data_IF_063516790781
#
_entry.id   IF_063516790781
#
_cell.length_a   1.000
_cell.length_b   1.000
_cell.length_c   1.000
_cell.angle_alpha   90.00
_cell.angle_beta   90.00
_cell.angle_gamma   90.00
#
_symmetry.space_group_name_H-M   'P 1'
#
loop_
_entity.id
_entity.type
_entity.pdbx_description
1 polymer ?
#
# COMPACT_ATOMS: atom_id res chain seq x y z
N UNK A 1 14.71 -1.25 -25.69
CA UNK A 1 13.74 -1.63 -25.01
C UNK A 1 13.23 -2.42 -24.14
N UNK A 2 11.96 -2.41 -23.93
CA UNK A 2 11.32 -3.10 -23.01
C UNK A 2 12.02 -4.63 -22.55
N UNK A 3 12.34 -5.13 -21.29
CA UNK A 3 12.91 -6.16 -20.84
C UNK A 3 11.88 -7.63 -21.50
N UNK A 4 10.48 -7.46 -21.45
CA UNK A 4 9.67 -8.45 -21.39
C UNK A 4 8.59 -7.57 -22.13
N UNK A 5 6.97 -8.42 -22.23
CA UNK A 5 5.69 -7.79 -22.97
C UNK A 5 5.20 -7.75 -21.40
N UNK A 6 4.05 -6.77 -21.45
CA UNK A 6 3.10 -6.38 -20.45
C UNK A 6 2.15 -5.18 -20.21
N UNK A 7 1.27 -5.45 -19.40
CA UNK A 7 0.61 -4.57 -18.95
C UNK A 7 0.69 -3.89 -16.99
N UNK A 8 0.87 -2.54 -17.23
CA UNK A 8 1.22 -2.32 -15.70
C UNK A 8 0.01 -0.86 -15.68
N UNK A 9 -0.48 -0.60 -14.28
CA UNK A 9 -1.73 -0.27 -13.88
C UNK A 9 -0.98 1.18 -12.82
N UNK A 10 -1.42 2.16 -13.13
CA UNK A 10 -1.08 3.32 -12.19
C UNK A 10 -2.80 3.80 -11.77
N UNK A 11 -2.54 4.24 -10.27
CA UNK A 11 -3.99 4.81 -9.51
C UNK A 11 -3.55 5.30 -8.67
N UNK A 12 -4.63 6.11 -8.82
CA UNK A 12 -4.56 7.46 -7.37
C UNK A 12 -6.54 7.82 -7.49
N UNK A 13 -6.85 8.16 -6.26
CA UNK A 13 -8.03 8.92 -5.96
C UNK A 13 -7.72 9.52 -4.71
N UNK A 14 -8.80 11.11 -4.40
CA UNK A 14 -8.77 11.68 -3.41
C UNK A 14 -9.33 11.43 -2.19
N UNK A 15 -9.71 10.00 -2.22
CA UNK A 15 -10.18 9.52 -0.58
C UNK A 15 -9.17 9.90 0.11
N UNK A 16 -7.54 9.23 0.44
CA UNK A 16 -6.75 9.84 1.14
C UNK A 16 -5.73 10.78 0.59
N UNK A 17 -4.90 11.52 1.79
CA UNK A 17 -3.98 12.46 1.31
C UNK A 17 -2.60 12.01 0.56
N UNK A 18 -2.36 11.04 0.55
CA UNK A 18 -1.19 10.33 0.13
C UNK A 18 -1.69 9.80 -1.52
N UNK A 19 -3.22 9.96 -1.49
CA UNK A 19 -3.88 9.70 -3.20
C UNK A 19 -4.44 8.14 -3.39
N UNK A 20 -4.55 7.47 -1.96
CA UNK A 20 -4.79 6.00 -2.20
C UNK A 20 -6.23 5.40 -1.89
N UNK A 21 -6.55 4.35 -2.60
CA UNK A 21 -7.82 3.63 -1.88
C UNK A 21 -7.99 3.79 -0.74
N UNK A 22 -9.27 4.20 0.62
CA UNK A 22 -9.21 4.11 1.76
C UNK A 22 -9.39 2.89 2.62
N UNK A 23 -9.67 2.03 2.10
CA UNK A 23 -9.52 0.69 2.55
C UNK A 23 -8.44 -0.12 2.85
N UNK A 24 -7.61 -0.07 1.64
CA UNK A 24 -6.41 -0.26 1.81
C UNK A 24 -5.02 0.25 2.58
N UNK A 25 -5.63 2.04 2.44
CA UNK A 25 -4.90 2.64 3.38
C UNK A 25 -4.56 2.61 4.49
N UNK A 26 -6.32 2.23 5.45
CA UNK A 26 -6.47 2.15 6.49
C UNK A 26 -5.87 0.60 6.66
N UNK A 27 -6.17 -0.27 6.15
CA UNK A 27 -5.22 -2.06 6.15
C UNK A 27 -4.13 -1.82 6.43
N UNK A 28 -3.31 -0.96 5.89
CA UNK A 28 -1.55 -0.94 5.84
C UNK A 28 -1.48 -0.25 6.80
N UNK A 29 -1.70 0.77 7.12
CA UNK A 29 -2.03 1.79 8.91
C UNK A 29 -2.34 0.68 9.93
N UNK A 30 -3.18 0.15 9.83
CA UNK A 30 -3.21 -1.07 11.06
C UNK A 30 -2.12 -2.10 11.21
N UNK A 31 -1.74 -2.76 10.11
CA UNK A 31 -0.41 -3.64 9.85
C UNK A 31 0.92 -2.75 10.52
N UNK A 32 1.01 -1.41 9.85
CA UNK A 32 2.17 -0.57 10.25
C UNK A 32 2.07 -0.23 11.80
N UNK A 33 1.18 0.04 12.20
CA UNK A 33 0.88 0.24 13.88
C UNK A 33 0.86 -0.85 14.70
N UNK A 34 0.42 -2.10 14.23
CA UNK A 34 0.80 -3.41 14.91
C UNK A 34 1.81 -3.84 15.18
N UNK A 35 2.55 -3.64 14.14
CA UNK A 35 4.55 -3.66 13.82
C UNK A 35 5.02 -2.87 14.60
N UNK A 36 4.72 -1.89 14.64
CA UNK A 36 5.34 -0.13 15.72
C UNK A 36 4.94 -0.98 17.07
N UNK A 37 3.82 -1.32 17.54
CA UNK A 37 3.53 -1.55 19.33
C UNK A 37 4.91 -2.74 19.31
N UNK A 38 5.02 -3.87 18.31
CA UNK A 38 5.50 -5.09 18.91
C UNK A 38 7.42 -5.06 19.23
N UNK A 39 7.37 -3.83 17.96
CA UNK A 39 9.06 -3.31 17.88
C UNK A 39 9.49 -2.74 19.04
N UNK A 40 9.03 -1.57 19.03
CA UNK A 40 9.11 -0.48 19.81
C UNK A 40 8.54 0.06 21.32
N UNK A 41 7.33 -0.75 21.50
CA UNK A 41 6.89 -0.30 22.64
C UNK A 41 6.23 -1.95 22.85
N UNK A 42 6.95 -3.12 23.43
CA UNK A 42 6.63 -4.25 23.49
C UNK A 42 5.91 -4.14 24.79
N UNK A 43 6.01 -3.61 25.41
CA UNK A 43 5.31 -3.67 26.72
C UNK A 43 3.38 -3.56 27.02
N UNK A 44 3.06 -2.41 25.80
CA UNK A 44 1.88 -2.64 25.52
C UNK A 44 1.10 -3.34 24.84
N UNK A 45 1.80 -4.50 24.48
CA UNK A 45 0.97 -5.82 23.82
C UNK A 45 2.66 -6.59 23.96
N UNK A 46 2.85 -7.23 25.08
CA UNK A 46 3.67 -7.91 25.10
C UNK A 46 3.56 -9.89 24.09
N UNK A 47 2.62 -10.03 23.87
CA UNK A 47 2.33 -11.05 23.45
C UNK A 47 2.65 -11.59 21.60
N UNK A 48 2.82 -10.19 21.39
CA UNK A 48 2.40 -10.08 19.84
C UNK A 48 3.94 -10.28 18.95
N UNK A 49 3.47 -11.30 18.25
CA UNK A 49 4.42 -12.51 16.98
C UNK A 49 4.71 -11.63 15.77
N UNK A 50 5.32 -11.80 14.97
CA UNK A 50 5.24 -11.29 13.74
C UNK A 50 4.31 -11.12 12.75
N UNK A 51 3.63 -12.46 12.64
CA UNK A 51 2.84 -12.93 11.83
C UNK A 51 1.68 -11.82 12.41
N UNK A 52 0.70 -11.30 10.35
CA UNK A 52 -0.48 -10.30 11.58
C UNK A 52 -1.11 -10.60 9.86
N UNK A 53 -2.13 -10.16 10.11
CA UNK A 53 -3.19 -9.80 8.97
C UNK A 53 -4.54 -8.50 8.81
N UNK A 54 -4.75 -7.65 8.86
CA UNK A 54 -5.90 -7.32 8.63
C UNK A 54 -6.60 -7.11 7.17
N UNK A 55 -8.29 -6.54 7.40
CA UNK A 55 -8.97 -6.37 6.34
C UNK A 55 -10.15 -5.38 6.78
N UNK A 56 -10.28 -4.50 5.90
CA UNK A 56 -11.16 -3.03 6.56
C UNK A 56 -12.63 -3.40 5.45
N UNK A 57 -13.71 -3.22 6.02
CA UNK A 57 -14.76 -3.32 5.04
C UNK A 57 -15.17 -1.76 4.92
N UNK A 58 -15.07 -0.92 3.57
CA UNK A 58 -16.04 0.25 4.00
C UNK A 58 -16.99 0.57 3.59
N UNK A 59 -18.21 1.13 3.69
CA UNK A 59 -19.11 1.36 2.77
C UNK A 59 -19.29 2.56 2.33
N UNK A 60 -19.97 2.38 0.77
CA UNK A 60 -19.92 3.59 0.11
C UNK A 60 -21.31 4.01 -0.35
N UNK A 61 -21.22 5.40 -0.51
CA UNK A 61 -22.55 6.00 -1.31
C UNK A 61 -22.07 5.65 -3.16
N UNK A 62 -23.60 5.79 -3.84
CA UNK A 62 -23.46 5.50 -5.33
C UNK A 62 -21.93 6.05 -6.27
N UNK A 63 -21.68 7.29 -5.61
CA UNK A 63 -20.53 8.36 -6.11
C UNK A 63 -19.19 7.88 -5.88
N UNK A 64 -19.66 6.96 -5.07
CA UNK A 64 -18.06 6.18 -4.35
C UNK A 64 -17.48 7.05 -3.22
N UNK A 65 -18.41 8.03 -2.47
CA UNK A 65 -18.00 8.72 -1.68
C UNK A 65 -17.99 7.92 0.01
N UNK A 66 -16.60 7.14 0.97
CA UNK A 66 -17.21 6.36 2.13
C UNK A 66 -18.13 7.03 2.76
N UNK A 67 -18.68 6.29 3.54
CA UNK A 67 -19.65 6.40 4.16
C UNK A 67 -19.19 5.99 5.71
N UNK A 68 -19.00 4.99 5.82
CA UNK A 68 -18.53 4.38 7.39
C UNK A 68 -17.93 3.27 6.91
N UNK A 69 -17.23 3.14 8.39
CA UNK A 69 -16.26 1.21 8.43
C UNK A 69 -17.02 0.74 8.85
N UNK A 70 -17.33 -0.72 8.38
CA UNK A 70 -18.99 -1.43 8.38
C UNK A 70 -17.77 -1.99 9.38
N UNK A 71 -16.77 -3.31 9.19
CA UNK A 71 -16.23 -4.10 9.48
C UNK A 71 -14.35 -3.94 9.33
N UNK A 72 -13.67 -4.42 10.95
CA UNK A 72 -12.34 -4.51 10.61
C UNK A 72 -12.03 -5.94 11.29
N UNK A 73 -11.01 -6.86 10.56
CA UNK A 73 -10.76 -7.64 10.57
C UNK A 73 -9.41 -7.88 10.97
N UNK A 74 -8.62 -8.29 12.46
CA UNK A 74 -7.43 -8.03 12.39
C UNK A 74 -7.05 -9.31 12.96
N UNK A 75 -6.47 -10.17 12.35
CA UNK A 75 -5.93 -11.75 12.96
C UNK A 75 -3.95 -11.64 13.04
N UNK A 76 -3.77 -11.55 14.63
CA UNK A 76 -1.75 -11.11 14.77
C UNK A 76 -2.16 -12.37 15.24
N UNK A 77 -0.71 -12.79 15.38
CA UNK A 77 0.16 -14.01 15.61
C UNK A 77 0.29 -13.45 17.31
N UNK A 78 0.20 -14.49 18.31
CA UNK A 78 0.83 -14.40 19.55
C UNK A 78 0.90 -15.72 20.35
N UNK A 79 2.06 -15.03 21.56
CA UNK A 79 1.81 -15.55 22.30
C UNK A 79 1.22 -16.61 23.16
N UNK A 80 1.75 -17.94 23.59
CA UNK A 80 0.57 -18.46 24.42
C UNK A 80 0.57 -18.21 26.29
N UNK A 81 0.05 -17.08 26.37
CA UNK A 81 0.16 -16.56 27.43
C UNK A 81 -0.55 -16.77 28.31
N UNK A 82 -1.87 -17.37 27.92
CA UNK A 82 -2.75 -17.76 29.32
C UNK A 82 -2.53 -19.62 29.38
N UNK A 83 -2.99 -20.19 30.21
CA UNK A 83 -2.53 -21.51 30.14
C UNK A 83 -3.84 -21.96 30.83
N UNK A 84 -4.36 -23.70 30.45
CA UNK A 84 -5.36 -23.99 31.12
C UNK A 84 -5.36 -24.44 32.36
N UNK A 85 -6.16 -23.84 33.51
CA UNK A 85 -5.75 -24.36 34.93
C UNK A 85 -6.04 -26.04 35.09
N UNK A 86 -7.08 -26.76 34.48
CA UNK A 86 -6.70 -28.14 34.05
C UNK A 86 -6.27 -29.01 33.03
N UNK A 87 -5.85 -30.19 32.80
CA UNK A 87 -5.61 -30.59 31.51
C UNK A 87 -7.00 -31.40 30.71
N UNK A 88 -7.95 -30.60 30.49
CA UNK A 88 -9.17 -30.93 29.91
C UNK A 88 -9.62 -30.04 28.38
N UNK A 89 -10.00 -30.47 27.46
CA UNK A 89 -10.72 -29.69 26.59
C UNK A 89 -11.22 -28.70 26.60
N UNK A 90 -11.94 -28.50 27.52
CA UNK A 90 -13.09 -27.25 27.49
C UNK A 90 -12.02 -26.15 28.61
N UNK A 91 -11.41 -27.02 29.33
CA UNK A 91 -10.09 -25.29 30.24
C UNK A 91 -9.10 -25.09 29.26
N UNK A 92 -8.81 -25.62 28.23
CA UNK A 92 -8.12 -25.27 26.99
C UNK A 92 -8.82 -24.27 26.23
N UNK A 93 -10.28 -24.67 25.85
CA UNK A 93 -11.20 -23.47 25.01
C UNK A 93 -11.17 -22.34 25.85
N UNK A 94 -11.37 -22.25 27.02
CA UNK A 94 -11.20 -21.45 27.57
C UNK A 94 -10.09 -20.56 27.85
N UNK A 95 -9.08 -20.92 27.98
CA UNK A 95 -7.69 -20.29 28.42
C UNK A 95 -7.59 -19.74 26.89
N UNK A 96 -7.74 -20.43 25.79
CA UNK A 96 -8.05 -19.41 24.15
C UNK A 96 -8.98 -18.44 23.90
N UNK A 97 -10.21 -18.45 24.87
CA UNK A 97 -10.96 -17.31 24.81
C UNK A 97 -10.66 -15.95 25.54
N UNK A 98 -9.91 -16.34 26.46
CA UNK A 98 -9.22 -15.57 27.51
C UNK A 98 -8.09 -14.93 26.68
N UNK A 99 -6.99 -15.36 26.22
CA UNK A 99 -6.03 -14.80 25.20
C UNK A 99 -7.09 -14.13 24.05
N UNK A 100 -7.73 -14.65 23.42
CA UNK A 100 -8.15 -14.01 22.35
C UNK A 100 -9.17 -12.34 22.59
N UNK A 101 -9.91 -12.46 23.84
CA UNK A 101 -10.58 -11.59 24.43
C UNK A 101 -9.58 -10.49 24.89
N UNK A 102 -8.60 -10.85 25.40
CA UNK A 102 -7.41 -9.91 25.85
C UNK A 102 -7.32 -9.10 24.62
N UNK A 103 -6.49 -10.04 23.69
CA UNK A 103 -5.91 -9.20 22.01
C UNK A 103 -7.10 -8.55 21.47
N UNK A 104 -8.39 -8.95 21.52
CA UNK A 104 -9.45 -7.54 21.28
C UNK A 104 -9.89 -6.47 21.80
N UNK A 105 -9.34 -6.80 23.37
CA UNK A 105 -9.74 -5.67 24.25
C UNK A 105 -8.35 -4.31 23.70
N UNK A 106 -7.01 -4.69 23.55
CA UNK A 106 -5.98 -4.20 23.36
C UNK A 106 -6.18 -3.24 22.14
N UNK A 107 -6.47 -4.59 21.15
CA UNK A 107 -7.11 -3.90 19.60
C UNK A 107 -7.61 -2.40 19.39
N UNK A 108 -8.82 -3.01 20.48
CA UNK A 108 -9.77 -1.74 20.86
C UNK A 108 -9.68 -0.62 21.08
N UNK A 109 -8.60 -0.88 22.33
CA UNK A 109 -8.58 0.39 23.39
C UNK A 109 -7.40 0.81 22.75
N UNK A 110 -6.07 0.22 22.06
CA UNK A 110 -5.05 0.64 21.90
C UNK A 110 -4.59 0.72 20.48
N UNK A 111 -4.38 -0.07 19.77
CA UNK A 111 -4.39 -0.30 18.24
C UNK A 111 -5.40 0.97 17.51
N UNK A 112 -6.67 0.52 17.75
CA UNK A 112 -7.95 1.55 16.52
C UNK A 112 -7.58 3.05 16.92
N UNK A 113 -7.90 3.21 18.66
CA UNK A 113 -7.70 4.81 18.64
C UNK A 113 -5.85 4.96 17.93
N UNK A 114 -4.84 4.73 17.83
CA UNK A 114 -4.21 5.06 17.35
C UNK A 114 -3.67 5.21 16.53
N UNK A 115 -4.50 4.36 15.16
CA UNK A 115 -4.45 4.54 13.85
C UNK A 115 -5.80 5.74 13.54
N UNK A 116 -6.55 5.73 14.68
CA UNK A 116 -7.69 6.96 14.30
C UNK A 116 -7.13 7.98 14.32
N UNK A 117 -5.79 8.01 15.05
CA UNK A 117 -5.31 9.42 15.32
C UNK A 117 -4.24 9.78 14.30
N UNK A 118 -4.09 8.94 13.43
CA UNK A 118 -2.90 9.01 11.90
C UNK A 118 -4.18 10.28 11.39
N UNK A 119 -5.16 10.14 11.49
CA UNK A 119 -6.36 10.39 10.29
C UNK A 119 -6.94 11.85 11.21
N UNK A 120 -6.65 12.39 12.37
CA UNK A 120 -7.37 13.79 13.01
C UNK A 120 -7.37 14.49 12.28
N UNK A 121 -6.54 14.61 11.21
CA UNK A 121 -6.49 16.08 9.96
C UNK A 121 -7.40 15.84 9.17
N UNK A 122 -8.13 14.71 8.67
CA UNK A 122 -8.93 14.37 7.46
C UNK A 122 -10.11 14.13 8.03
N UNK A 123 -11.09 14.82 8.71
CA UNK A 123 -12.55 14.65 9.42
C UNK A 123 -13.33 13.74 8.90
N UNK A 124 -13.30 13.68 7.68
CA UNK A 124 -13.85 13.00 6.81
C UNK A 124 -13.63 11.20 6.84
N UNK A 125 -12.44 11.34 6.99
CA UNK A 125 -11.99 9.57 7.29
C UNK A 125 -12.02 9.80 8.74
N UNK A 126 -11.66 10.48 9.75
CA UNK A 126 -11.59 10.33 10.85
C UNK A 126 -13.30 10.22 11.75
N UNK A 127 -13.96 10.79 11.39
CA UNK A 127 -15.63 9.89 11.31
C UNK A 127 -15.83 8.70 11.61
N UNK A 128 -15.59 8.46 10.00
CA UNK A 128 -16.01 6.58 9.94
C UNK A 128 -15.98 6.05 10.98
N UNK A 129 -14.66 6.42 12.12
CA UNK A 129 -14.50 5.46 13.14
C UNK A 129 -14.88 5.60 14.69
N UNK A 130 -16.20 6.87 14.45
CA UNK A 130 -17.21 6.78 15.31
C UNK A 130 -18.65 5.78 15.08
N UNK A 131 -18.67 5.25 13.93
CA UNK A 131 -19.48 4.38 13.94
C UNK A 131 -19.83 2.97 14.15
N UNK A 132 -20.84 2.45 14.72
CA UNK A 132 -20.68 0.96 14.99
C UNK A 132 -19.96 -0.01 14.27
N UNK A 133 -18.83 -0.35 14.92
CA UNK A 133 -17.59 -1.34 13.98
C UNK A 133 -17.69 -2.29 13.96
N UNK A 134 -17.58 -3.46 13.32
CA UNK A 134 -17.75 -4.86 13.97
C UNK A 134 -16.34 -5.35 13.42
N UNK A 135 -15.93 -5.98 14.81
CA UNK A 135 -14.71 -6.25 15.14
C UNK A 135 -14.33 -7.76 14.84
N UNK A 136 -13.51 -8.21 14.31
CA UNK A 136 -13.21 -9.47 14.06
C UNK A 136 -11.82 -9.80 14.39
N UNK A 137 -11.31 -9.95 15.98
CA UNK A 137 -10.23 -10.08 16.08
C UNK A 137 -10.09 -11.27 16.40
N UNK A 138 -8.73 -12.25 15.97
CA UNK A 138 -8.41 -13.57 15.65
C UNK A 138 -9.87 -14.54 15.81
N UNK A 139 -10.09 -14.29 14.59
CA UNK A 139 -11.83 -14.87 14.64
C UNK A 139 -11.70 -16.54 14.91
N UNK A 140 -10.54 -17.18 14.24
CA UNK A 140 -10.19 -18.72 14.15
C UNK A 140 -9.97 -19.19 15.35
N UNK A 141 -10.03 -18.06 16.56
CA UNK A 141 -9.37 -17.97 17.67
C UNK A 141 -7.55 -18.65 17.94
N UNK A 142 -7.05 -19.05 19.20
CA UNK A 142 -5.69 -19.42 18.65
C UNK A 142 -4.79 -19.28 17.72
N UNK A 143 -3.82 -18.29 17.58
CA UNK A 143 -2.58 -17.89 16.79
C UNK A 143 -1.30 -17.78 17.31
N UNK A 144 -1.01 -18.86 17.80
CA UNK A 144 0.66 -19.04 18.05
C UNK A 144 1.43 -19.33 16.99
N UNK A 145 1.32 -20.82 16.35
CA UNK A 145 2.48 -20.93 14.90
C UNK A 145 1.84 -20.05 14.11
N UNK A 146 2.62 -20.00 13.23
CA UNK A 146 2.64 -18.64 12.22
C UNK A 146 4.11 -18.34 11.12
N UNK A 147 4.26 -17.35 10.33
CA UNK A 147 5.06 -17.40 9.59
C UNK A 147 5.74 -18.62 8.62
N UNK A 148 6.95 -18.99 8.35
CA UNK A 148 7.33 -20.09 7.20
C UNK A 148 6.42 -21.58 7.69
N UNK A 149 6.81 -21.55 8.78
CA UNK A 149 6.16 -23.03 9.81
C UNK A 149 4.73 -22.99 9.83
N UNK A 150 3.97 -22.00 9.69
CA UNK A 150 2.61 -22.18 9.49
C UNK A 150 2.35 -22.32 8.04
N UNK A 151 2.90 -21.21 7.00
CA UNK A 151 2.45 -21.42 5.39
C UNK A 151 3.55 -21.24 5.01
N UNK A 152 4.03 -21.51 3.59
CA UNK A 152 4.94 -21.34 2.47
C UNK A 152 4.30 -20.08 2.06
N UNK A 153 5.45 -19.22 2.00
CA UNK A 153 5.73 -17.72 1.45
C UNK A 153 6.15 -17.75 -0.06
N UNK A 154 6.09 -16.99 -1.41
CA UNK A 154 6.50 -16.55 -1.81
C UNK A 154 6.86 -15.42 -2.43
N UNK A 155 8.39 -15.40 -3.29
CA UNK A 155 8.15 -13.31 -4.14
C UNK A 155 6.88 -13.51 -4.71
N UNK A 156 6.24 -12.34 -4.87
CA UNK A 156 4.86 -12.20 -5.87
C UNK A 156 4.07 -12.57 -5.22
N UNK A 157 3.57 -12.90 -4.17
CA UNK A 157 2.34 -13.84 -4.05
C UNK A 157 1.38 -12.47 -3.10
N UNK A 158 1.30 -11.37 -3.34
CA UNK A 158 0.85 -10.02 -2.31
C UNK A 158 0.59 -9.17 -3.88
N UNK A 159 0.70 -8.88 -4.66
CA UNK A 159 1.00 -8.16 -5.96
C UNK A 159 -0.40 -7.34 -5.77
N UNK A 160 -1.42 -7.47 -4.86
CA UNK A 160 -2.77 -6.79 -4.44
C UNK A 160 -2.38 -5.68 -3.97
N UNK A 161 -2.34 -6.04 -2.58
CA UNK A 161 -1.70 -5.49 -1.32
C UNK A 161 -0.48 -5.12 -1.54
N UNK A 162 0.32 -4.98 -2.69
CA UNK A 162 1.42 -4.21 -3.46
C UNK A 162 1.20 -3.32 -3.49
N UNK A 163 -0.06 -3.05 -4.08
CA UNK A 163 -0.71 -2.00 -5.11
C UNK A 163 -2.01 -1.37 -4.63
N UNK A 164 -3.05 -1.75 -4.86
CA UNK A 164 -4.14 -0.94 -4.71
C UNK A 164 -5.39 -1.15 -4.13
N UNK A 165 -5.30 -3.03 -3.44
CA UNK A 165 -6.07 -3.61 -2.71
C UNK A 165 -7.83 -3.83 -3.14
N UNK A 166 -7.55 -4.19 -4.85
CA UNK A 166 -8.29 -4.36 -5.26
C UNK A 166 -9.15 -3.59 -6.42
N UNK A 167 -8.99 -1.96 -5.64
CA UNK A 167 -9.42 -0.74 -5.83
C UNK A 167 -9.56 -0.25 -7.81
N UNK A 168 -8.29 -0.95 -8.29
CA UNK A 168 -7.39 -1.03 -9.45
C UNK A 168 -7.58 -2.19 -9.81
N UNK A 169 -7.55 -1.98 -11.44
CA UNK A 169 -6.92 -3.41 -12.14
C UNK A 169 -5.57 -3.89 -11.88
N UNK A 170 -4.74 -5.00 -12.20
CA UNK A 170 -3.96 -5.23 -12.03
C UNK A 170 -3.29 -6.19 -12.75
N UNK A 171 -2.55 -5.87 -13.67
CA UNK A 171 -1.17 -6.24 -14.93
C UNK A 171 -0.47 -7.58 -15.00
N UNK A 172 -0.71 -8.65 -13.62
CA UNK A 172 0.19 -9.27 -13.15
C UNK A 172 1.63 -9.22 -12.45
N UNK A 173 2.21 -8.21 -13.01
CA UNK A 173 3.81 -8.72 -12.70
C UNK A 173 3.72 -8.32 -11.57
N UNK A 174 4.63 -9.24 -10.98
CA UNK A 174 5.16 -8.79 -8.79
C UNK A 174 6.70 -7.63 -8.93
N UNK A 175 6.43 -7.26 -8.54
CA UNK A 175 7.68 -6.09 -8.10
C UNK A 175 9.10 -6.47 -7.06
N UNK A 176 8.67 -7.20 -6.41
CA UNK A 176 10.36 -7.48 -5.47
C UNK A 176 11.08 -8.18 -6.27
N UNK A 177 12.09 -8.13 -6.04
CA UNK A 177 13.35 -9.42 -6.67
C UNK A 177 13.57 -8.85 -8.28
N UNK A 178 13.07 -7.97 -8.63
CA UNK A 178 12.81 -7.13 -10.13
C UNK A 178 13.54 -6.07 -9.71
N UNK A 179 15.08 -5.54 -10.89
CA UNK A 179 15.80 -4.80 -10.94
C UNK A 179 15.13 -3.42 -11.97
N UNK A 180 15.07 -2.31 -11.95
CA UNK A 180 14.31 -1.26 -12.68
C UNK A 180 14.02 -1.50 -13.97
N UNK A 181 15.21 -1.99 -14.74
CA UNK A 181 14.67 -2.33 -16.10
C UNK A 181 13.14 -2.98 -16.58
N UNK A 182 12.83 -4.22 -15.54
CA UNK A 182 11.64 -4.39 -15.60
C UNK A 182 10.53 -3.52 -15.09
N UNK A 183 10.28 -3.47 -16.48
CA UNK A 183 8.84 -2.73 -16.88
C UNK A 183 7.69 -3.02 -15.51
N UNK A 184 7.49 -4.00 -15.12
CA UNK A 184 6.46 -4.83 -14.31
C UNK A 184 6.25 -3.97 -12.93
N UNK A 185 7.66 -3.63 -13.01
CA UNK A 185 7.79 -2.56 -11.77
C UNK A 185 8.21 -1.15 -11.69
N UNK A 186 8.97 -0.47 -12.97
CA UNK A 186 9.25 0.48 -13.50
C UNK A 186 8.36 1.50 -14.18
N UNK A 187 6.99 0.96 -15.29
CA UNK A 187 6.25 1.58 -15.29
C UNK A 187 4.88 1.66 -14.91
N UNK A 188 5.03 0.22 -13.79
CA UNK A 188 3.92 0.39 -12.55
C UNK A 188 3.87 1.95 -11.93
N UNK A 189 5.10 1.82 -11.24
CA UNK A 189 6.12 3.00 -10.46
C UNK A 189 5.64 4.29 -10.70
N UNK A 190 6.10 4.55 -12.71
CA UNK A 190 5.37 5.65 -13.30
C UNK A 190 4.10 5.94 -13.39
N UNK A 191 3.32 4.88 -13.50
CA UNK A 191 2.06 5.11 -14.06
C UNK A 191 1.60 5.51 -12.60
N UNK A 192 1.74 5.16 -11.40
CA UNK A 192 1.12 5.52 -10.09
C UNK A 192 1.96 7.18 -9.90
N UNK A 193 2.77 7.62 -10.32
CA UNK A 193 3.65 8.35 -10.35
C UNK A 193 2.47 9.91 -11.16
N UNK A 194 2.29 9.39 -12.43
CA UNK A 194 1.62 9.98 -13.01
C UNK A 194 0.19 10.32 -12.44
N UNK A 195 -0.44 9.06 -12.32
CA UNK A 195 -1.98 9.32 -11.61
C UNK A 195 -2.17 10.05 -10.19
N UNK A 196 -1.36 9.85 -9.53
CA UNK A 196 -1.14 10.62 -8.53
C UNK A 196 -0.80 11.79 -8.72
N UNK A 197 -0.17 12.22 -10.12
CA UNK A 197 0.34 14.00 -10.10
C UNK A 197 -0.96 14.91 -10.68
N UNK A 198 -1.61 13.98 -11.19
CA UNK A 198 -2.79 14.31 -11.98
C UNK A 198 -4.07 14.67 -11.23
N UNK A 199 -4.17 13.48 -9.96
CA UNK A 199 -5.41 13.83 -9.29
C UNK A 199 -4.38 15.19 -8.31
N UNK A 200 -3.56 15.22 -7.73
CA UNK A 200 -2.87 16.50 -6.64
C UNK A 200 -3.02 17.44 -7.69
N UNK A 201 -3.01 17.35 -9.21
CA UNK A 201 -3.33 18.93 -9.72
C UNK A 201 -4.79 19.09 -9.89
N UNK A 202 -5.49 18.33 -9.50
CA UNK A 202 -7.61 18.38 -9.58
C UNK A 202 -7.48 18.08 -10.83
N UNK A 203 -7.11 17.20 -12.07
CA UNK A 203 -7.78 17.11 -13.38
C UNK A 203 -8.89 15.97 -12.89
N UNK A 204 -8.70 15.55 -12.30
CA UNK A 204 -10.17 14.57 -11.96
C UNK A 204 -9.71 13.80 -10.44
N UNK A 205 -10.92 14.07 -9.77
CA UNK A 205 -10.62 13.17 -8.17
C UNK A 205 -10.60 11.84 -8.02
N UNK A 206 -10.25 10.71 -9.35
CA UNK A 206 -10.17 9.99 -9.26
C UNK A 206 -9.56 9.31 -10.26
N UNK A 207 -8.41 8.38 -10.99
CA UNK A 207 -8.24 8.25 -12.46
C UNK A 207 -6.81 6.88 -12.39
N UNK A 208 -7.54 5.83 -13.13
CA UNK A 208 -6.46 4.85 -13.63
C UNK A 208 -5.69 5.25 -14.71
N UNK A 209 -4.42 4.74 -14.37
CA UNK A 209 -3.64 4.41 -16.00
C UNK A 209 -3.34 3.29 -16.22
N UNK A 210 -3.37 2.69 -17.42
CA UNK A 210 -2.60 1.43 -18.15
C UNK A 210 -1.72 1.93 -18.98
N UNK A 211 -1.09 1.28 -18.74
CA UNK A 211 0.37 1.42 -19.81
C UNK A 211 1.01 -0.27 -20.28
N UNK A 212 1.08 -0.45 -21.71
CA UNK A 212 1.87 -1.55 -22.22
C UNK A 212 2.62 -1.59 -22.98
N UNK A 213 3.88 -2.68 -22.56
CA UNK A 213 4.95 -2.80 -23.85
C UNK A 213 4.78 -4.32 -24.36
N UNK A 214 5.54 -3.78 -25.38
CA UNK A 214 6.14 -5.30 -26.25
C UNK A 214 7.61 -5.23 -25.95
N UNK A 215 8.12 -6.59 -26.02
CA UNK A 215 9.02 -7.07 -25.26
C UNK A 215 10.38 -6.99 -26.51
N UNK A 216 11.29 -5.80 -26.30
CA UNK A 216 12.43 -5.11 -26.66
C UNK A 216 12.24 -3.50 -27.61
N UNK A 217 11.21 -3.38 -27.50
CA UNK A 217 10.16 -2.00 -27.79
C UNK A 217 10.09 -1.23 -26.66
N UNK A 218 10.92 0.30 -26.60
CA UNK A 218 11.31 0.79 -26.01
C UNK A 218 9.69 2.02 -25.34
N UNK A 219 9.38 2.03 -26.69
CA UNK A 219 7.99 3.37 -26.41
C UNK A 219 6.82 2.31 -25.73
N UNK A 220 5.90 2.64 -25.47
CA UNK A 220 4.96 2.09 -25.17
C UNK A 220 3.69 1.81 -25.87
N UNK A 221 3.37 0.46 -26.17
CA UNK A 221 2.40 0.19 -27.49
C UNK A 221 0.92 0.70 -27.29
N UNK A 222 0.65 1.36 -25.58
CA UNK A 222 -0.12 2.01 -25.14
C UNK A 222 -0.58 2.94 -23.73
N UNK A 223 -0.95 3.95 -23.91
CA UNK A 223 -1.59 4.75 -22.69
C UNK A 223 -3.08 4.75 -22.63
N UNK A 224 -3.71 4.22 -21.54
CA UNK A 224 -5.49 4.34 -21.42
C UNK A 224 -5.55 5.18 -20.43
N UNK A 225 -6.51 5.75 -20.14
CA UNK A 225 -7.12 6.63 -18.88
C UNK A 225 -8.17 6.29 -18.75
N UNK A 226 -9.09 5.96 -17.46
CA UNK A 226 -9.72 6.14 -16.72
C UNK A 226 -10.22 6.94 -15.78
N UNK A 227 -11.21 7.97 -16.05
CA UNK A 227 -11.46 9.39 -15.03
C UNK A 227 -12.84 8.63 -14.22
N UNK A 228 -13.34 7.41 -14.23
CA UNK A 228 -14.99 7.41 -13.71
C UNK A 228 -15.73 8.49 -14.44
N UNK A 229 -15.46 9.18 -14.62
CA UNK A 229 -16.71 10.23 -14.87
C UNK A 229 -16.60 11.57 -14.28
N UNK A 230 -15.30 11.03 -13.37
CA UNK A 230 -15.02 12.05 -12.45
C UNK A 230 -13.62 13.02 -13.04
N UNK A 231 -13.42 13.45 -13.93
CA UNK A 231 -12.68 14.50 -14.76
C UNK A 231 -13.47 15.79 -14.49
N UNK A 232 -12.77 16.59 -14.36
CA UNK A 232 -12.49 18.38 -13.94
C UNK A 232 -12.53 19.21 -15.23
N UNK A 233 -11.83 18.47 -16.24
CA UNK A 233 -11.54 19.05 -17.24
C UNK A 233 -12.32 18.65 -18.38
N UNK A 234 -12.94 20.10 -19.35
CA UNK A 234 -13.22 19.31 -20.92
C UNK A 234 -12.40 18.65 -21.81
N UNK A 235 -12.13 17.43 -21.25
CA UNK A 235 -11.15 16.73 -22.12
C UNK A 235 -11.94 15.05 -21.94
N UNK A 236 -11.45 14.59 -22.98
CA UNK A 236 -12.01 13.37 -22.91
C UNK A 236 -11.02 12.51 -22.39
N UNK A 237 -10.88 10.76 -21.63
CA UNK A 237 -10.09 10.43 -21.26
C UNK A 237 -9.02 9.98 -22.57
N UNK A 238 -9.49 10.15 -23.47
CA UNK A 238 -8.66 9.79 -24.51
C UNK A 238 -7.17 11.27 -25.19
N UNK A 239 -7.85 12.32 -24.74
CA UNK A 239 -7.28 13.23 -24.77
C UNK A 239 -6.42 13.71 -24.19
N UNK A 240 -6.85 13.19 -22.64
CA UNK A 240 -6.05 13.78 -21.31
C UNK A 240 -5.08 12.27 -21.39
N UNK A 241 -5.36 11.35 -22.12
CA UNK A 241 -4.32 10.36 -22.64
C UNK A 241 -2.76 10.71 -23.49
N UNK A 242 -3.39 11.69 -24.60
CA UNK A 242 -2.72 12.15 -25.49
C UNK A 242 -1.74 13.01 -24.29
N UNK A 243 -2.55 14.14 -23.87
CA UNK A 243 -1.22 14.79 -22.72
C UNK A 243 -0.24 13.85 -21.99
N UNK A 244 -0.92 13.17 -21.62
CA UNK A 244 0.20 12.11 -20.53
C UNK A 244 1.20 11.63 -21.95
N UNK A 245 0.90 11.03 -22.88
CA UNK A 245 2.33 10.99 -23.73
C UNK A 245 3.25 12.16 -23.85
N UNK A 246 2.15 13.31 -24.22
CA UNK A 246 3.45 14.82 -24.34
C UNK A 246 4.60 15.12 -23.32
N UNK A 247 3.47 14.64 -22.01
CA UNK A 247 4.00 14.98 -20.78
C UNK A 247 4.92 14.51 -20.35
N UNK A 248 5.24 13.28 -20.44
CA UNK A 248 5.78 12.05 -19.77
C UNK A 248 6.46 11.41 -20.57
N UNK A 249 8.00 10.52 -20.58
CA UNK A 249 9.05 10.34 -21.14
C UNK A 249 8.12 8.91 -20.51
N UNK A 250 7.50 7.54 -21.07
CA UNK A 250 7.50 6.26 -20.64
C UNK A 250 8.18 5.19 -21.24
N UNK A 251 10.03 5.71 -22.00
CA UNK A 251 10.36 4.55 -22.15
C UNK A 251 11.38 4.09 -20.93
N UNK A 252 11.40 2.82 -20.84
CA UNK A 252 12.33 1.91 -19.77
C UNK A 252 13.03 3.17 -18.81
N UNK A 253 13.84 3.18 -20.38
CA UNK A 253 15.44 4.27 -19.60
C UNK A 253 15.14 5.76 -18.80
N UNK A 254 14.14 6.04 -19.95
CA UNK A 254 13.33 7.67 -19.17
C UNK A 254 12.75 7.67 -17.67
N UNK A 255 12.02 6.89 -17.47
CA UNK A 255 11.69 6.28 -15.90
C UNK A 255 12.61 6.01 -15.07
N UNK A 256 13.69 5.21 -15.46
CA UNK A 256 14.43 4.84 -14.23
C UNK A 256 15.55 6.16 -14.08
N UNK A 257 15.49 6.74 -14.87
CA UNK A 257 16.59 8.51 -15.15
C UNK A 257 15.61 9.38 -14.19
N UNK A 258 14.21 9.51 -14.51
CA UNK A 258 12.91 10.29 -13.51
C UNK A 258 13.25 10.07 -12.44
N UNK A 259 12.73 8.56 -12.41
CA UNK A 259 12.64 8.25 -11.07
C UNK A 259 13.57 7.68 -10.17
N UNK A 260 14.73 8.39 -10.75
CA UNK A 260 15.95 7.74 -9.98
C UNK A 260 16.40 6.12 -9.31
N UNK A 261 16.06 5.29 -10.00
CA UNK A 261 15.59 4.04 -9.66
C UNK A 261 16.63 3.14 -9.56
N UNK A 262 18.09 4.04 -10.26
CA UNK A 262 19.25 2.87 -10.12
C UNK A 262 19.41 3.37 -8.63
N UNK A 263 18.91 3.14 -7.53
CA UNK A 263 19.50 2.67 -6.14
C UNK A 263 18.94 2.11 -5.01
N UNK A 264 19.74 1.86 -4.52
CA UNK A 264 19.40 0.22 -3.36
C UNK A 264 18.10 1.05 -2.60
N UNK A 265 17.13 1.09 -3.51
CA UNK A 265 15.32 1.85 -2.32
C UNK A 265 14.46 0.80 -2.07
N UNK A 266 15.13 -0.34 -2.31
CA UNK A 266 13.53 -1.31 -2.80
C UNK A 266 13.21 -2.34 -1.69
N UNK A 267 14.31 -1.90 -0.27
CA UNK A 267 14.23 -3.22 0.97
C UNK A 267 12.60 -2.56 0.94
N UNK A 268 12.50 -1.06 1.40
CA UNK A 268 11.09 -0.74 1.96
C UNK A 268 9.58 -1.14 1.84
N UNK A 269 10.04 -1.21 0.32
CA UNK A 269 8.35 -1.46 -0.37
C UNK A 269 8.26 -2.82 0.25
N UNK A 270 8.85 -3.55 0.04
CA UNK A 270 8.54 -5.12 -0.12
C UNK A 270 7.59 -5.31 1.28
N UNK A 271 7.31 -4.66 2.12
CA UNK A 271 6.06 -4.86 3.35
C UNK A 271 4.85 -3.28 3.40
N UNK A 272 3.99 -3.73 3.77
CA UNK A 272 3.21 -2.38 3.88
C UNK A 272 2.73 -1.53 2.88
N UNK A 273 3.06 -2.39 1.31
CA UNK A 273 2.63 -1.57 0.09
C UNK A 273 3.83 -0.83 -0.42
N UNK A 274 4.10 -0.44 -1.80
CA UNK A 274 4.79 -0.23 -2.50
C UNK A 274 4.30 1.26 -2.94
N UNK A 275 2.73 1.67 -2.76
CA UNK A 275 2.20 2.71 -3.01
C UNK A 275 1.77 3.70 -2.13
N UNK A 276 1.31 5.05 -2.12
CA UNK A 276 0.73 5.71 -0.82
C UNK A 276 1.93 6.33 0.53
N UNK A 277 3.14 6.10 -0.07
CA UNK A 277 4.27 6.40 1.12
C UNK A 277 4.88 7.42 0.86
N UNK A 278 5.40 7.84 1.81
CA UNK A 278 5.61 9.84 2.26
C UNK A 278 7.22 9.37 0.91
N UNK A 279 7.84 10.05 0.16
CA UNK A 279 9.04 10.31 -0.40
C UNK A 279 10.06 10.92 0.79
N UNK A 280 10.87 10.00 1.09
CA UNK A 280 11.60 10.36 2.05
C UNK A 280 13.62 10.69 1.62
N UNK A 281 14.48 11.33 1.57
CA UNK A 281 15.85 10.80 1.65
C UNK A 281 16.08 10.30 3.11
N UNK A 282 16.87 9.29 2.98
CA UNK A 282 17.67 8.51 4.21
C UNK A 282 18.75 8.39 4.19
N UNK A 283 19.71 8.39 4.93
CA UNK A 283 21.22 7.44 4.98
C UNK A 283 21.04 5.70 5.41
N UNK A 284 21.30 5.28 4.32
CA UNK A 284 21.80 3.82 4.60
C UNK A 284 22.76 3.57 4.67
N UNK A 285 22.96 2.53 5.72
CA UNK A 285 24.45 1.42 5.61
C UNK A 285 23.83 0.43 5.01
N UNK A 286 24.69 -0.17 4.24
CA UNK A 286 24.97 -1.82 3.82
C UNK A 286 26.08 -2.52 4.48
N UNK A 287 26.02 -3.32 4.56
CA UNK A 287 26.81 -4.41 5.37
C UNK A 287 26.80 -5.73 4.05
N UNK A 288 27.46 -6.09 3.98
CA UNK A 288 27.29 -7.93 3.40
C UNK A 288 28.67 -8.51 4.04
N UNK A 289 28.76 -9.67 3.77
CA UNK A 289 30.02 -10.87 4.68
C UNK A 289 31.22 -10.49 2.91
N UNK A 290 30.43 -10.00 2.20
CA UNK A 290 31.59 -9.79 1.19
C UNK A 290 31.90 -8.29 0.49
N UNK A 291 31.64 -7.06 1.85
CA UNK A 291 31.99 -6.48 2.19
C UNK A 291 32.83 -5.79 2.63
N UNK A 292 34.16 -5.73 3.00
CA UNK A 292 34.83 -5.40 4.17
C UNK A 292 34.70 -4.08 4.89
N UNK A 293 34.13 -3.08 3.96
CA UNK A 293 34.01 -1.55 4.71
C UNK A 293 32.33 -1.59 4.17
N UNK A 294 31.79 -1.05 5.27
CA UNK A 294 30.27 -0.68 5.33
C UNK A 294 30.43 0.16 3.94
N UNK A 295 29.24 -0.02 2.88
CA UNK A 295 28.67 1.43 2.34
C UNK A 295 27.96 2.14 2.95
N UNK A 296 28.17 3.37 2.64
CA UNK A 296 27.05 4.27 3.68
C UNK A 296 26.68 5.58 2.69
N UNK A 297 25.50 5.74 2.20
CA UNK A 297 25.11 6.40 1.09
C UNK A 297 23.40 7.69 1.64
N UNK A 298 23.50 8.11 1.28
CA UNK A 298 21.97 9.11 1.25
C UNK A 298 21.36 8.88 0.06
N UNK A 299 20.21 7.82 0.34
CA UNK A 299 19.04 7.62 -1.14
C UNK A 299 18.13 8.33 -0.74
N UNK A 300 16.63 8.53 -1.81
CA UNK A 300 15.61 9.04 -1.86
C UNK A 300 14.44 7.87 -2.18
N UNK A 301 13.78 7.64 -0.95
CA UNK A 301 12.81 6.58 -1.09
C UNK A 301 11.18 6.91 -1.95
N UNK A 302 11.07 6.39 -1.98
CA UNK A 302 9.25 6.25 -2.90
C UNK A 302 9.45 7.41 -4.05
N UNK A 303 10.35 7.48 -4.65
CA UNK A 303 10.60 9.10 -5.72
C UNK A 303 9.14 9.00 -6.77
N UNK A 304 8.49 7.61 -7.01
CA UNK A 304 7.40 7.83 -7.87
C UNK A 304 6.27 8.38 -7.08
N UNK A 305 5.93 8.72 -5.30
CA UNK A 305 4.96 9.22 -4.49
C UNK A 305 5.05 10.66 -4.89
N UNK A 306 5.86 11.57 -5.32
CA UNK A 306 6.36 12.82 -5.22
C UNK A 306 5.37 13.48 -6.10
N UNK A 307 5.02 14.80 -5.83
CA UNK A 307 3.92 15.08 -6.44
C UNK A 307 4.72 16.86 -7.36
N UNK A 308 5.73 16.19 -7.53
CA UNK A 308 6.52 17.36 -8.48
C UNK A 308 6.38 18.04 -10.01
N UNK A 309 5.29 17.31 -10.38
CA UNK A 309 4.45 17.30 -11.73
C UNK A 309 2.90 18.51 -11.80
N UNK A 310 2.95 18.34 -10.53
CA UNK A 310 1.86 19.23 -10.32
C UNK A 310 1.35 20.51 -11.02
N UNK A 311 2.08 21.13 -10.55
CA UNK A 311 2.26 22.48 -11.23
C UNK A 311 2.51 22.90 -13.31
N UNK A 312 3.58 22.05 -13.13
CA UNK A 312 3.36 21.36 -14.99
C UNK A 312 1.97 20.68 -15.37
N UNK A 313 1.49 20.13 -14.76
CA UNK A 313 0.20 19.33 -15.16
C UNK A 313 -1.23 20.66 -15.11
N UNK A 314 -1.48 21.59 -13.89
CA UNK A 314 -2.07 22.66 -14.25
C UNK A 314 -1.91 23.68 -15.45
N UNK A 315 -0.79 23.58 -15.41
CA UNK A 315 -0.43 24.86 -16.72
C UNK A 315 -0.72 23.74 -18.08
N UNK A 316 -0.28 22.53 -18.10
CA UNK A 316 -1.02 22.03 -19.31
C UNK A 316 -2.06 21.60 -19.49
N UNK A 317 -3.13 21.70 -18.52
CA UNK A 317 -4.65 21.43 -18.36
C UNK A 317 -5.75 22.58 -18.12
N UNK A 318 -5.18 24.07 -17.83
CA UNK A 318 -5.38 24.93 -17.90
C UNK A 318 -6.20 25.49 -16.17
N UNK A 319 -5.79 24.57 -15.43
CA UNK A 319 -6.14 24.64 -14.03
C UNK A 319 -5.50 25.29 -12.85
#
# INVERSE_FOLDING_TARGET
GAGDQGMMFGYATSETDNFMPLSLDLSHALLLELANIRKNEPELMPYLRPDAKSQVTVEYAQDGTPLRIDTIVISTQHDEFEKPRQNTREATLEADERMRSRIETDVRTILIPRVQAQYKHRKDVHKLFEGDIKYHVNPTGKFVIGGPHGDTGLTGRKIIVDTYGGKAAHGGGAFSGKDPSKVDRSAAYAARHIAKNMVAAGVASEMLIQVSYAIGIAEPMSIYVNTYGKSNVKMTDADIAEKIRLLFDLRPKAIEQRLKLRNPIYFETASYGHMGREPRKVKKVFSSRYMPEQVVMEVELFTWEKLDYVEKIKKEFGL
#
